data_IF_508384418024
#
_entry.id   IF_508384418024
#
_cell.length_a   1.000
_cell.length_b   1.000
_cell.length_c   1.000
_cell.angle_alpha   90.00
_cell.angle_beta   90.00
_cell.angle_gamma   90.00
#
_symmetry.space_group_name_H-M   'P 1'
#
loop_
_entity.id
_entity.type
_entity.pdbx_description
1 polymer ?
#
# COMPACT_ATOMS: atom_id res chain seq x y z
N UNK A 1 -12.30 -2.92 -19.95
CA UNK A 1 -13.17 -2.30 -19.33
C UNK A 1 -14.20 -3.18 -18.99
N UNK A 2 -14.15 -3.15 -17.25
CA UNK A 2 -15.39 -3.59 -16.64
C UNK A 2 -16.53 -3.31 -16.69
N UNK A 3 -16.89 -1.77 -16.61
CA UNK A 3 -17.48 -0.56 -16.60
C UNK A 3 -17.70 -0.04 -18.03
N UNK A 4 -18.82 -0.17 -18.69
CA UNK A 4 -19.14 0.42 -20.29
C UNK A 4 -20.33 0.74 -20.58
N UNK A 5 -20.46 2.09 -21.10
CA UNK A 5 -21.61 2.61 -21.20
C UNK A 5 -23.13 1.53 -21.44
N UNK A 6 -22.63 0.84 -22.61
CA UNK A 6 -23.89 -0.44 -22.55
C UNK A 6 -24.18 -1.45 -21.01
N UNK A 7 -22.95 -1.39 -20.24
CA UNK A 7 -23.10 -2.20 -18.76
C UNK A 7 -24.50 -0.59 -17.97
N UNK A 8 -23.78 0.56 -17.82
CA UNK A 8 -24.16 1.23 -17.02
C UNK A 8 -25.96 1.94 -17.74
N UNK A 9 -25.84 2.52 -19.04
CA UNK A 9 -27.31 2.70 -19.83
C UNK A 9 -28.85 2.16 -18.47
N UNK A 10 -28.78 1.07 -18.68
CA UNK A 10 -30.14 0.27 -17.88
C UNK A 10 -29.92 0.88 -16.00
N UNK A 11 -29.13 1.06 -15.49
CA UNK A 11 -28.59 1.42 -13.97
C UNK A 11 -28.59 3.05 -14.17
N UNK A 12 -28.68 3.79 -15.20
CA UNK A 12 -29.11 5.64 -15.25
C UNK A 12 -30.33 5.20 -15.28
N UNK A 13 -30.77 4.57 -16.12
CA UNK A 13 -32.74 5.15 -16.55
C UNK A 13 -33.40 4.46 -14.99
N UNK A 14 -33.18 4.38 -14.42
CA UNK A 14 -33.88 4.00 -12.85
C UNK A 14 -33.29 5.23 -11.84
N UNK A 15 -32.28 5.72 -12.32
CA UNK A 15 -31.76 6.62 -11.38
C UNK A 15 -32.44 8.53 -11.81
N UNK A 16 -33.44 8.31 -12.10
CA UNK A 16 -33.88 9.67 -12.38
C UNK A 16 -33.19 11.06 -11.37
N UNK A 17 -32.90 11.70 -11.96
CA UNK A 17 -31.67 13.38 -11.13
C UNK A 17 -30.57 12.91 -10.18
N UNK A 18 -30.12 11.47 -10.08
CA UNK A 18 -29.48 10.91 -8.91
C UNK A 18 -27.95 10.79 -9.53
N UNK A 19 -26.84 11.66 -9.75
CA UNK A 19 -25.44 11.50 -10.20
C UNK A 19 -25.44 10.51 -9.83
N UNK A 20 -24.22 9.92 -10.86
CA UNK A 20 -23.30 8.83 -10.35
C UNK A 20 -22.23 8.77 -10.46
N UNK A 21 -21.24 9.61 -9.38
CA UNK A 21 -19.92 9.27 -9.02
C UNK A 21 -19.23 7.96 -9.32
N UNK A 22 -18.29 8.22 -10.44
CA UNK A 22 -17.34 6.84 -10.38
C UNK A 22 -15.62 7.02 -9.67
N UNK A 23 -15.06 6.90 -9.12
CA UNK A 23 -13.80 7.11 -8.73
C UNK A 23 -13.17 5.35 -9.46
N UNK A 24 -12.31 5.75 -10.63
CA UNK A 24 -11.43 4.56 -11.29
C UNK A 24 -9.95 4.57 -10.86
N UNK A 25 -9.62 4.12 -10.06
CA UNK A 25 -8.20 4.24 -8.82
C UNK A 25 -7.32 2.97 -9.85
N UNK A 26 -7.89 1.94 -10.90
CA UNK A 26 -7.21 0.89 -11.23
C UNK A 26 -6.35 1.04 -12.56
N UNK A 27 -4.91 0.33 -12.18
CA UNK A 27 -4.30 0.38 -13.13
C UNK A 27 -3.76 -1.53 -13.87
N UNK A 28 -4.17 -1.66 -15.11
CA UNK A 28 -4.92 -0.78 -16.33
C UNK A 28 -6.57 -0.88 -15.77
N UNK A 29 -7.14 0.41 -16.36
CA UNK A 29 -8.49 1.00 -15.61
C UNK A 29 -9.52 0.08 -15.65
N UNK A 30 -10.46 0.45 -15.16
CA UNK A 30 -11.73 -0.37 -15.33
C UNK A 30 -13.00 -0.33 -15.79
N UNK A 31 -13.06 1.36 -15.73
CA UNK A 31 -13.80 1.81 -16.90
C UNK A 31 -13.72 2.51 -17.93
N UNK A 32 -14.73 2.10 -18.59
CA UNK A 32 -14.38 2.67 -20.01
C UNK A 32 -14.10 4.34 -20.34
N UNK A 33 -13.23 5.12 -20.76
CA UNK A 33 -13.25 6.34 -21.17
C UNK A 33 -14.85 7.14 -21.13
N UNK A 34 -15.54 6.60 -22.43
CA UNK A 34 -16.84 6.87 -22.75
C UNK A 34 -17.74 7.27 -21.86
N UNK A 35 -17.44 6.49 -20.14
CA UNK A 35 -18.93 6.50 -19.43
C UNK A 35 -18.77 7.85 -18.95
N UNK A 36 -17.60 8.65 -19.24
CA UNK A 36 -18.13 9.79 -18.96
C UNK A 36 -18.47 10.83 -19.25
N UNK A 37 -18.99 10.31 -21.17
CA UNK A 37 -19.97 11.32 -21.77
C UNK A 37 -21.39 11.25 -21.62
N UNK A 38 -21.51 10.18 -20.89
CA UNK A 38 -23.28 9.97 -20.13
C UNK A 38 -23.85 10.83 -19.46
N UNK A 39 -24.82 11.78 -19.85
CA UNK A 39 -25.16 12.02 -18.77
C UNK A 39 -25.92 12.01 -17.31
N UNK A 40 -25.61 12.72 -16.50
CA UNK A 40 -25.65 11.84 -15.03
C UNK A 40 -24.13 11.59 -14.43
N UNK A 41 -23.23 11.23 -15.00
CA UNK A 41 -22.09 10.55 -14.69
C UNK A 41 -20.78 11.04 -14.61
N UNK A 42 -20.00 11.12 -13.43
CA UNK A 42 -18.96 12.22 -12.85
C UNK A 42 -17.85 10.77 -12.89
N UNK A 43 -17.15 10.76 -13.63
CA UNK A 43 -15.84 9.30 -13.98
C UNK A 43 -14.75 10.75 -13.48
N UNK A 44 -14.06 10.06 -12.37
CA UNK A 44 -12.36 10.91 -11.62
C UNK A 44 -11.80 9.65 -11.38
N UNK A 45 -10.73 9.81 -12.50
CA UNK A 45 -9.44 8.78 -12.49
C UNK A 45 -8.42 9.30 -11.43
N UNK A 46 -7.46 8.37 -11.30
CA UNK A 46 -6.53 8.91 -10.33
C UNK A 46 -5.33 10.07 -10.99
N UNK A 47 -5.35 10.45 -12.07
CA UNK A 47 -5.01 11.78 -12.54
C UNK A 47 -5.77 12.86 -11.86
N UNK A 48 -6.70 12.58 -12.14
CA UNK A 48 -7.71 14.04 -11.81
C UNK A 48 -8.09 13.97 -10.73
N UNK A 49 -7.88 13.54 -9.88
CA UNK A 49 -8.08 13.65 -8.26
C UNK A 49 -6.07 14.01 -7.85
N UNK A 50 -5.28 13.52 -8.34
CA UNK A 50 -3.75 14.36 -8.26
C UNK A 50 -3.84 15.93 -8.23
N UNK A 51 -4.86 16.53 -9.25
CA UNK A 51 -5.08 18.04 -9.34
C UNK A 51 -5.49 18.86 -8.24
N UNK A 52 -6.32 18.14 -7.65
CA UNK A 52 -7.07 18.20 -5.99
C UNK A 52 -6.03 18.22 -4.96
N UNK A 53 -5.20 17.48 -5.03
CA UNK A 53 -4.19 17.06 -4.45
C UNK A 53 -2.93 18.18 -4.01
N UNK A 54 -2.41 18.68 -5.40
CA UNK A 54 -1.39 19.61 -5.61
C UNK A 54 -2.00 20.75 -4.56
N UNK A 55 -2.71 21.00 -4.20
CA UNK A 55 -2.83 22.03 -3.37
C UNK A 55 -2.63 21.86 -1.57
N UNK A 56 -2.49 20.40 -1.67
CA UNK A 56 -1.82 19.86 0.09
C UNK A 56 -0.41 19.49 0.14
N UNK A 57 0.42 20.14 -1.04
CA UNK A 57 1.53 19.46 -0.81
C UNK A 57 2.54 19.98 -0.32
N UNK A 58 2.08 21.40 0.74
CA UNK A 58 2.96 21.79 1.87
C UNK A 58 2.93 20.82 2.94
N UNK A 59 2.09 20.26 3.41
CA UNK A 59 1.90 19.24 4.54
C UNK A 59 2.99 17.88 4.14
N UNK A 60 2.79 17.51 2.62
CA UNK A 60 3.27 16.37 2.06
C UNK A 60 4.90 16.85 2.16
N UNK A 61 5.42 17.60 1.90
CA UNK A 61 6.73 18.44 2.07
C UNK A 61 7.40 18.00 3.36
N UNK A 62 6.66 17.89 4.06
CA UNK A 62 7.28 17.62 5.81
C UNK A 62 7.09 16.42 5.99
N UNK A 63 6.63 15.61 5.57
CA UNK A 63 6.20 14.15 5.47
C UNK A 63 7.23 13.67 4.69
N UNK A 64 7.68 13.79 3.81
CA UNK A 64 8.78 13.28 2.56
C UNK A 64 9.91 13.40 3.90
N UNK A 65 10.44 14.45 4.22
CA UNK A 65 11.70 14.43 4.92
C UNK A 65 11.95 13.08 6.21
N UNK A 66 10.67 13.20 6.66
CA UNK A 66 10.07 12.66 7.65
C UNK A 66 10.52 10.50 7.12
N UNK A 67 9.79 10.24 6.66
CA UNK A 67 9.98 9.70 5.54
C UNK A 67 11.22 8.68 4.77
N UNK A 68 12.02 9.82 4.30
CA UNK A 68 13.57 9.39 4.26
C UNK A 68 14.32 9.01 4.53
N UNK A 69 14.12 9.52 6.30
CA UNK A 69 14.80 8.78 7.54
C UNK A 69 14.72 7.56 7.63
N UNK A 70 13.20 7.42 7.53
CA UNK A 70 12.37 6.29 7.78
C UNK A 70 13.40 5.35 6.94
N UNK A 71 13.29 5.61 5.58
CA UNK A 71 14.19 4.65 4.62
C UNK A 71 15.54 4.60 4.88
N UNK A 72 16.17 5.31 5.23
CA UNK A 72 17.66 5.43 5.95
C UNK A 72 18.02 4.67 6.57
N UNK A 73 17.38 4.79 7.74
CA UNK A 73 17.21 4.23 8.52
C UNK A 73 17.28 2.03 8.15
N UNK A 74 16.43 1.92 7.61
CA UNK A 74 16.27 0.56 7.63
C UNK A 74 16.99 0.34 6.55
N UNK A 75 17.59 1.35 5.31
CA UNK A 75 18.46 0.71 4.27
C UNK A 75 20.15 0.28 4.91
N UNK A 76 20.34 1.53 6.16
CA UNK A 76 21.76 0.66 7.19
C UNK A 76 21.05 -0.27 7.93
N UNK A 77 20.40 -0.96 8.64
CA UNK A 77 19.88 -1.92 9.06
C UNK A 77 20.04 -3.08 8.16
N UNK A 78 18.97 -3.37 6.83
CA UNK A 78 19.48 -4.12 5.70
C UNK A 78 21.13 -4.42 5.41
N UNK A 79 21.84 -3.22 5.89
CA UNK A 79 23.04 -3.49 5.08
C UNK A 79 24.08 -4.41 6.50
N UNK A 80 23.28 -3.79 7.71
CA UNK A 80 23.90 -4.19 8.57
C UNK A 80 23.65 -6.18 8.52
N UNK A 81 22.28 -6.34 8.52
CA UNK A 81 21.68 -7.38 8.37
C UNK A 81 22.27 -8.23 7.20
N UNK A 82 22.92 -7.77 6.26
CA UNK A 82 23.31 -8.53 4.90
C UNK A 82 25.08 -8.99 5.84
N UNK A 83 26.23 -7.90 5.74
CA UNK A 83 27.44 -8.10 6.09
C UNK A 83 27.09 -9.14 7.61
N UNK A 84 26.14 -9.16 8.67
CA UNK A 84 26.12 -10.49 9.61
C UNK A 84 25.99 -12.03 8.78
N UNK A 85 24.52 -12.15 7.78
CA UNK A 85 24.45 -13.25 7.23
C UNK A 85 26.55 -13.67 6.20
N UNK A 86 26.43 -12.65 5.59
CA UNK A 86 28.10 -12.80 4.50
C UNK A 86 29.27 -13.57 5.80
N UNK A 87 29.23 -12.74 6.71
CA UNK A 87 30.10 -12.90 8.08
C UNK A 87 30.47 -13.97 8.91
N UNK A 88 29.06 -14.98 8.15
CA UNK A 88 28.88 -16.55 9.16
C UNK A 88 28.70 -16.43 10.78
N UNK A 89 28.30 -15.56 11.21
CA UNK A 89 27.99 -15.09 12.88
C UNK A 89 26.77 -14.93 12.67
N UNK A 90 26.45 -16.58 13.66
CA UNK A 90 24.90 -16.84 14.20
C UNK A 90 24.68 -15.17 15.11
N UNK A 91 23.35 -14.62 14.75
CA UNK A 91 22.77 -13.17 15.57
C UNK A 91 22.56 -13.97 16.67
N UNK A 92 22.86 -13.75 17.68
CA UNK A 92 22.39 -13.86 18.77
C UNK A 92 20.70 -14.31 19.53
N UNK A 93 19.72 -13.49 18.28
CA UNK A 93 18.43 -13.63 18.48
C UNK A 93 18.00 -15.04 17.93
N UNK A 94 18.92 -15.87 17.50
CA UNK A 94 18.43 -17.14 16.98
C UNK A 94 19.13 -18.44 18.72
N UNK A 95 19.88 -17.77 19.86
CA UNK A 95 20.27 -18.41 21.09
C UNK A 95 18.84 -18.31 22.24
N UNK A 96 18.33 -17.24 21.95
CA UNK A 96 16.83 -17.18 22.45
C UNK A 96 15.78 -18.28 22.46
N UNK A 97 16.01 -18.87 21.66
CA UNK A 97 14.65 -19.90 20.98
C UNK A 97 15.31 -21.45 21.64
N UNK A 98 16.12 -21.68 22.04
CA UNK A 98 16.49 -23.29 22.05
C UNK A 98 16.18 -24.27 23.19
N UNK A 99 15.22 -24.84 23.18
CA UNK A 99 14.63 -25.05 24.63
C UNK A 99 15.39 -26.30 25.21
N UNK A 100 17.16 -26.26 25.05
CA UNK A 100 17.60 -27.23 25.25
C UNK A 100 18.57 -27.09 26.60
N UNK A 101 18.37 -25.60 26.57
CA UNK A 101 18.94 -25.57 27.97
C UNK A 101 18.15 -25.53 29.47
N UNK A 102 16.98 -26.13 29.44
CA UNK A 102 16.18 -26.26 30.78
C UNK A 102 16.28 -28.01 31.30
N UNK A 103 16.88 -28.33 30.40
CA UNK A 103 16.86 -30.02 30.78
C UNK A 103 18.13 -30.56 31.12
N UNK A 104 19.49 -29.38 31.45
CA UNK A 104 20.41 -30.05 31.97
C UNK A 104 20.27 -29.48 33.38
N UNK A 105 19.43 -28.66 34.13
CA UNK A 105 19.73 -28.31 35.58
C UNK A 105 19.03 -29.45 36.05
N UNK A 106 17.73 -30.80 35.63
CA UNK A 106 17.07 -31.53 36.54
C UNK A 106 17.81 -32.81 36.34
N UNK A 107 18.93 -33.31 36.50
CA UNK A 107 19.74 -34.45 36.50
C UNK A 107 21.47 -34.16 37.53
N UNK A 108 20.95 -33.21 38.36
CA UNK A 108 22.39 -32.70 38.99
C UNK A 108 21.94 -32.85 40.23
N UNK A 109 19.94 -32.69 40.86
CA UNK A 109 20.13 -33.33 42.46
C UNK A 109 19.33 -34.64 42.28
N UNK A 110 20.29 -35.58 42.60
CA UNK A 110 19.98 -36.82 43.36
C UNK A 110 19.79 -36.57 44.59
#
# INVERSE_FOLDING_TARGET
>A
PLLTPEKLAPILSERWDRPLFIIDIAVPRDVAPEVNEMEGVYLYDIDSLQSIAEQSLLVRRQQIAAGEQIIAEHVQDFGKWLHRAASGSPTADEIVHSPIAEQSLRTSES
#
